data_IF_268621769119
#
_entry.id   IF_268621769119
#
_cell.length_a   1.000
_cell.length_b   1.000
_cell.length_c   1.000
_cell.angle_alpha   90.00
_cell.angle_beta   90.00
_cell.angle_gamma   90.00
#
_symmetry.space_group_name_H-M   'P 1'
#
loop_
_entity.id
_entity.type
_entity.pdbx_description
1 polymer ?
#
# COMPACT_ATOMS: atom_id res chain seq x y z
N UNK A 1 8.66 58.80 -6.97
CA UNK A 1 10.05 57.97 -6.87
C UNK A 1 9.80 56.56 -6.03
N UNK A 2 9.22 56.68 -4.91
CA UNK A 2 9.11 56.03 -3.59
C UNK A 2 7.98 54.92 -4.05
N UNK A 3 7.29 55.28 -5.06
CA UNK A 3 5.70 53.92 -5.21
C UNK A 3 6.20 52.99 -5.99
N UNK A 4 7.42 53.35 -7.07
CA UNK A 4 7.57 52.04 -7.75
C UNK A 4 8.35 50.97 -6.97
N UNK A 5 9.55 51.99 -6.36
CA UNK A 5 10.14 51.11 -4.95
C UNK A 5 9.73 50.15 -4.57
N UNK A 6 8.14 50.07 -4.42
CA UNK A 6 7.75 49.47 -3.28
C UNK A 6 6.65 48.05 -4.43
N UNK A 7 6.27 48.58 -5.62
CA UNK A 7 5.94 48.14 -6.71
C UNK A 7 6.32 47.05 -6.75
N UNK A 8 7.99 47.11 -7.22
CA UNK A 8 9.10 46.38 -7.81
C UNK A 8 9.22 45.46 -6.74
N UNK A 9 9.43 45.77 -4.93
CA UNK A 9 9.78 44.53 -3.63
C UNK A 9 8.93 43.72 -3.67
N UNK A 10 7.33 44.22 -4.05
CA UNK A 10 6.19 43.21 -3.93
C UNK A 10 6.35 42.27 -5.08
N UNK A 11 6.67 43.16 -6.35
CA UNK A 11 6.76 41.57 -6.97
C UNK A 11 7.84 40.44 -7.10
N UNK A 12 9.11 40.72 -6.78
CA UNK A 12 10.12 40.13 -6.60
C UNK A 12 9.56 38.72 -5.54
N UNK A 13 9.01 39.70 -4.05
CA UNK A 13 8.32 38.78 -3.00
C UNK A 13 6.90 37.88 -3.66
N UNK A 14 6.22 37.99 -4.99
CA UNK A 14 5.22 36.95 -5.52
C UNK A 14 6.34 35.96 -6.55
N UNK A 15 7.18 36.38 -6.89
CA UNK A 15 7.13 35.47 -7.94
C UNK A 15 8.43 34.68 -6.98
N UNK A 16 9.03 34.76 -5.90
CA UNK A 16 10.11 33.91 -4.71
C UNK A 16 8.72 33.17 -4.34
N UNK A 17 7.21 33.89 -4.42
CA UNK A 17 6.27 32.71 -3.67
C UNK A 17 6.22 31.58 -4.57
N UNK A 18 5.84 32.10 -5.75
CA UNK A 18 5.86 31.44 -7.05
C UNK A 18 6.07 29.93 -6.97
N UNK A 19 7.85 30.63 -6.88
CA UNK A 19 8.74 28.99 -7.79
C UNK A 19 8.87 28.57 -5.87
N UNK A 20 8.56 28.95 -5.21
CA UNK A 20 8.64 28.10 -3.38
C UNK A 20 7.13 27.41 -4.01
N UNK A 21 6.16 27.73 -4.46
CA UNK A 21 4.90 27.17 -4.25
C UNK A 21 5.24 25.93 -5.71
N UNK A 22 5.86 26.00 -6.62
CA UNK A 22 6.24 25.02 -8.03
C UNK A 22 7.32 24.43 -7.32
N UNK A 23 8.42 24.40 -6.29
CA UNK A 23 8.80 23.42 -5.85
C UNK A 23 8.01 22.72 -4.70
N UNK A 24 7.40 22.43 -4.16
CA UNK A 24 6.46 22.06 -3.39
C UNK A 24 5.52 21.08 -4.15
N UNK A 25 4.87 21.82 -5.18
CA UNK A 25 4.77 20.63 -5.91
C UNK A 25 5.44 19.53 -6.61
N UNK A 26 6.83 19.70 -6.84
CA UNK A 26 7.71 18.21 -6.99
C UNK A 26 7.88 17.01 -6.31
N UNK A 27 7.66 17.67 -4.69
CA UNK A 27 7.52 16.54 -3.67
C UNK A 27 6.56 15.79 -3.58
N UNK A 28 5.23 15.94 -4.19
CA UNK A 28 3.99 14.59 -4.49
C UNK A 28 3.81 14.10 -5.48
N UNK A 29 5.00 13.80 -6.02
CA UNK A 29 4.77 12.65 -6.97
C UNK A 29 4.58 11.20 -6.17
N UNK A 30 3.62 10.85 -5.86
CA UNK A 30 3.41 9.30 -6.03
C UNK A 30 3.44 8.61 -7.28
N UNK A 31 4.85 8.04 -7.40
CA UNK A 31 4.62 7.17 -8.32
C UNK A 31 4.72 6.06 -8.09
N UNK A 32 2.95 5.18 -7.81
CA UNK A 32 2.75 4.05 -7.09
C UNK A 32 2.50 3.26 -8.69
N UNK A 33 3.89 2.74 -8.98
CA UNK A 33 4.38 1.54 -9.13
C UNK A 33 3.55 0.03 -8.86
N UNK A 34 3.00 -0.80 -9.20
CA UNK A 34 2.13 -1.53 -9.06
C UNK A 34 2.69 -3.14 -9.02
N UNK A 35 3.82 -3.10 -9.53
CA UNK A 35 4.98 -3.80 -9.62
C UNK A 35 5.43 -4.24 -8.10
N UNK A 36 6.05 -2.90 -7.14
CA UNK A 36 6.55 -2.81 -6.22
C UNK A 36 6.02 -3.81 -5.00
N UNK A 37 4.28 -3.84 -5.00
CA UNK A 37 4.01 -4.74 -4.04
C UNK A 37 4.47 -6.05 -4.35
N UNK A 38 4.00 -6.72 -5.77
CA UNK A 38 4.67 -8.29 -6.17
C UNK A 38 6.12 -8.39 -5.29
N UNK A 39 6.72 -7.82 -5.91
CA UNK A 39 8.53 -7.77 -5.58
C UNK A 39 8.60 -7.94 -4.46
N UNK A 40 7.67 -6.88 -3.37
CA UNK A 40 7.87 -7.02 -1.63
C UNK A 40 7.18 -8.41 -1.19
N UNK A 41 6.52 -8.87 -1.60
CA UNK A 41 5.51 -9.90 -1.55
C UNK A 41 6.64 -11.09 -1.97
N UNK A 42 7.67 -11.06 -3.08
CA UNK A 42 8.22 -12.04 -3.18
C UNK A 42 9.39 -11.84 -2.51
N UNK A 43 9.76 -11.05 -2.07
CA UNK A 43 11.30 -10.75 -1.22
C UNK A 43 10.77 -10.90 0.15
N UNK A 44 9.54 -11.30 0.77
CA UNK A 44 8.77 -11.50 2.19
C UNK A 44 8.64 -12.94 2.36
N UNK A 45 8.07 -13.76 0.93
CA UNK A 45 7.94 -15.28 0.74
C UNK A 45 9.68 -15.81 0.66
N UNK A 46 10.38 -15.35 -0.18
CA UNK A 46 11.60 -15.63 0.13
C UNK A 46 12.45 -15.86 1.62
N UNK A 47 12.47 -14.76 2.21
CA UNK A 47 12.47 -15.26 3.73
C UNK A 47 12.19 -15.43 4.59
N UNK A 48 10.70 -15.95 4.56
CA UNK A 48 10.06 -16.58 4.87
C UNK A 48 10.50 -19.06 4.61
N UNK A 49 10.77 -18.86 3.45
CA UNK A 49 10.87 -20.12 2.89
C UNK A 49 12.50 -19.96 3.46
N UNK A 50 13.65 -19.44 3.34
CA UNK A 50 14.97 -19.75 2.90
C UNK A 50 15.72 -19.20 4.19
N UNK A 51 14.57 -17.96 5.11
CA UNK A 51 15.61 -17.30 6.09
C UNK A 51 15.13 -17.49 7.38
N UNK A 52 13.94 -18.04 7.53
CA UNK A 52 12.78 -18.88 8.81
C UNK A 52 13.93 -19.96 9.24
N UNK A 53 13.91 -20.03 10.78
CA UNK A 53 14.48 -21.58 11.45
C UNK A 53 13.33 -22.73 11.60
N UNK A 54 12.25 -22.41 11.41
CA UNK A 54 11.42 -22.94 11.14
C UNK A 54 10.30 -22.78 9.71
N UNK A 55 10.80 -22.88 8.48
CA UNK A 55 9.76 -22.86 7.83
C UNK A 55 8.76 -23.33 7.41
N UNK A 56 8.13 -22.88 7.05
CA UNK A 56 6.67 -22.71 7.14
C UNK A 56 6.73 -23.81 5.70
N UNK A 57 5.55 -24.36 5.28
CA UNK A 57 5.35 -24.93 3.91
C UNK A 57 4.41 -24.24 3.77
N UNK A 58 4.19 -23.56 2.73
CA UNK A 58 3.04 -22.98 2.03
C UNK A 58 2.75 -23.71 1.66
N UNK A 59 1.22 -24.06 1.94
CA UNK A 59 -0.20 -24.90 1.87
C UNK A 59 -1.31 -24.31 2.23
N UNK A 60 -2.79 -25.04 2.22
CA UNK A 60 -4.22 -24.58 2.78
C UNK A 60 -3.65 -23.98 4.29
N UNK A 61 -3.42 -25.03 4.68
CA UNK A 61 -3.52 -24.77 6.11
C UNK A 61 -2.58 -23.42 6.57
N UNK A 62 -1.70 -23.12 6.00
CA UNK A 62 -1.28 -21.92 6.48
C UNK A 62 -1.69 -20.58 5.58
N UNK A 63 -2.47 -20.81 4.74
CA UNK A 63 -3.74 -19.84 3.03
C UNK A 63 -4.70 -19.45 4.79
N UNK A 64 -5.24 -20.54 5.39
CA UNK A 64 -6.12 -20.31 5.90
C UNK A 64 -6.08 -19.75 7.70
N UNK A 65 -4.42 -19.62 8.07
CA UNK A 65 -4.05 -19.01 9.14
C UNK A 65 -3.64 -17.67 8.59
N UNK A 66 -3.47 -17.23 7.93
CA UNK A 66 -2.85 -16.00 7.45
C UNK A 66 -4.36 -15.27 7.06
N UNK A 67 -5.61 -16.15 6.14
CA UNK A 67 -6.89 -15.70 6.11
C UNK A 67 -7.11 -14.76 7.78
N UNK A 68 -7.26 -15.59 8.57
CA UNK A 68 -8.23 -15.38 9.61
C UNK A 68 -7.48 -14.25 10.44
N UNK A 69 -5.98 -14.58 10.32
CA UNK A 69 -4.92 -13.43 10.89
C UNK A 69 -5.18 -11.85 10.16
N UNK A 70 -5.40 -11.97 8.95
CA UNK A 70 -5.15 -10.96 8.11
C UNK A 70 -6.58 -10.41 8.19
N UNK A 71 -7.76 -10.99 8.25
CA UNK A 71 -9.27 -10.30 8.11
C UNK A 71 -9.51 -10.04 9.65
N UNK A 72 -8.71 -10.69 10.83
CA UNK A 72 -9.03 -10.22 12.05
C UNK A 72 -8.25 -8.71 12.34
N UNK A 73 -7.02 -8.41 11.54
CA UNK A 73 -6.10 -7.49 11.78
C UNK A 73 -6.83 -6.21 10.88
N UNK A 74 -7.47 -6.86 9.88
CA UNK A 74 -8.41 -5.55 9.12
C UNK A 74 -9.23 -5.42 9.51
N UNK A 75 -10.06 -5.87 10.18
CA UNK A 75 -11.30 -5.35 10.97
C UNK A 75 -11.64 -5.66 12.35
N UNK A 76 -10.51 -5.35 13.35
CA UNK A 76 -10.77 -6.19 14.89
C UNK A 76 -12.46 -5.72 15.54
N UNK A 77 -12.88 -4.51 15.27
CA UNK A 77 -13.69 -4.29 16.13
C UNK A 77 -15.00 -4.61 14.92
N UNK A 78 -15.08 -4.56 14.26
CA UNK A 78 -16.10 -5.29 12.98
C UNK A 78 -17.20 -4.08 12.51
N UNK A 79 -16.22 -3.05 12.28
CA UNK A 79 -16.67 -1.72 12.36
C UNK A 79 -17.10 -0.86 10.80
N UNK A 80 -16.26 -1.82 9.66
CA UNK A 80 -15.74 -1.39 8.50
C UNK A 80 -16.98 -2.67 7.27
N UNK A 81 -16.51 -3.70 7.61
CA UNK A 81 -16.99 -4.79 6.47
C UNK A 81 -18.43 -4.98 7.05
N UNK A 82 -19.27 -5.81 5.80
CA UNK A 82 -19.96 -6.27 6.10
C UNK A 82 -19.97 -7.60 5.89
N UNK A 83 -20.96 -8.28 6.29
CA UNK A 83 -21.36 -9.83 6.29
C UNK A 83 -20.60 -10.26 4.70
N UNK A 84 -21.43 -9.87 3.90
CA UNK A 84 -21.35 -10.19 2.07
C UNK A 84 -19.86 -10.12 1.89
N UNK A 85 -19.19 -8.86 2.40
CA UNK A 85 -17.76 -8.73 1.90
C UNK A 85 -16.67 -9.65 2.87
N UNK A 86 -17.00 -10.28 4.16
CA UNK A 86 -16.56 -11.10 4.89
C UNK A 86 -16.45 -12.60 3.80
N UNK A 87 -18.03 -12.99 3.44
CA UNK A 87 -17.96 -13.90 2.33
C UNK A 87 -17.53 -14.09 0.94
N UNK A 88 -17.33 -12.53 0.48
CA UNK A 88 -16.55 -12.89 -0.71
C UNK A 88 -14.83 -12.70 -0.50
N UNK A 89 -14.16 -12.87 0.81
CA UNK A 89 -13.21 -12.82 1.32
C UNK A 89 -13.11 -14.54 1.41
N UNK A 90 -13.99 -14.69 2.15
CA UNK A 90 -13.84 -16.52 2.52
C UNK A 90 -13.77 -17.18 1.05
N UNK A 91 -13.87 -16.79 -0.05
CA UNK A 91 -13.47 -17.27 -1.47
C UNK A 91 -11.74 -17.59 -1.93
N UNK A 92 -11.13 -16.47 -0.92
CA UNK A 92 -9.62 -17.15 -1.79
C UNK A 92 -9.20 -17.72 0.05
N UNK A 93 -9.87 -18.71 1.15
CA UNK A 93 -9.19 -18.59 2.27
C UNK A 93 -8.39 -19.65 2.23
N UNK A 94 -8.25 -20.69 0.96
CA UNK A 94 -7.67 -21.87 0.39
C UNK A 94 -6.36 -21.34 -0.50
N UNK A 95 -6.48 -20.23 -1.03
CA UNK A 95 -5.58 -19.86 -2.30
C UNK A 95 -4.53 -19.18 -2.00
N UNK A 96 -4.12 -18.19 -0.62
CA UNK A 96 -3.25 -17.31 -0.71
C UNK A 96 -1.56 -17.90 -0.85
N UNK A 97 -1.50 -19.00 0.00
CA UNK A 97 -0.20 -20.15 -0.52
C UNK A 97 -0.04 -20.07 -2.46
N UNK A 98 -1.25 -20.31 -3.13
CA UNK A 98 -1.15 -20.71 -4.60
C UNK A 98 -0.84 -18.89 -5.10
N UNK A 99 -1.30 -17.77 -4.27
CA UNK A 99 -1.54 -16.27 -4.86
C UNK A 99 0.00 -16.10 -4.23
N UNK A 100 0.74 -16.15 -3.53
CA UNK A 100 2.14 -15.87 -3.05
C UNK A 100 2.92 -16.08 -3.84
N UNK A 101 2.75 -18.22 -4.52
CA UNK A 101 3.55 -18.16 -5.11
C UNK A 101 3.82 -18.27 -6.66
N UNK A 102 2.61 -17.36 -7.34
CA UNK A 102 2.38 -16.98 -8.36
C UNK A 102 2.66 -14.91 -8.33
N UNK A 103 3.11 -14.44 -7.48
CA UNK A 103 3.44 -13.32 -7.47
C UNK A 103 2.08 -12.15 -7.50
N UNK A 104 1.34 -13.22 -6.97
CA UNK A 104 -0.41 -12.57 -7.32
C UNK A 104 -1.03 -12.02 -5.39
N UNK A 105 -0.94 -10.65 -5.95
CA UNK A 105 -2.14 -10.13 -5.09
C UNK A 105 -3.28 -9.59 -4.52
N UNK A 106 -4.01 -10.39 -5.51
CA UNK A 106 -5.87 -10.05 -5.96
C UNK A 106 -6.59 -10.01 -4.77
N UNK A 107 -5.83 -10.78 -3.68
CA UNK A 107 -7.22 -10.99 -2.49
C UNK A 107 -6.56 -9.63 -1.07
N UNK A 108 -5.29 -9.25 -1.31
CA UNK A 108 -5.19 -8.00 -0.50
C UNK A 108 -5.61 -6.67 -1.27
N UNK A 109 -5.42 -6.32 -2.55
CA UNK A 109 -5.90 -5.40 -3.11
C UNK A 109 -7.59 -5.17 -3.27
N UNK A 110 -8.28 -6.64 -3.56
CA UNK A 110 -9.68 -7.02 -2.80
C UNK A 110 -10.40 -6.14 -1.63
N UNK A 111 -9.74 -7.29 -0.82
CA UNK A 111 -9.54 -6.58 0.62
C UNK A 111 -9.47 -4.80 0.92
N UNK A 112 -8.63 -4.22 0.58
CA UNK A 112 -8.62 -2.98 0.52
C UNK A 112 -9.20 -2.13 -0.05
N UNK A 113 -10.23 -2.53 -1.10
CA UNK A 113 -11.25 -1.54 -1.97
C UNK A 113 -11.97 -1.20 -0.90
#
# INVERSE_FOLDING_TARGET
MKMQRIMIKNVKVLVLALLLAAASCSFTTSDEDPGKDKVLVSLISYVLEKGHYDAKEFNDEFSEEVFDDFVTALDPLKRYYLKSDIKEFEAYKDQIDDQIRKEDISFFDLAYT
#
